data_IF_638037171814
#
_entry.id   IF_638037171814
#
_cell.length_a   1.000
_cell.length_b   1.000
_cell.length_c   1.000
_cell.angle_alpha   90.00
_cell.angle_beta   90.00
_cell.angle_gamma   90.00
#
_symmetry.space_group_name_H-M   'P 1'
#
loop_
_entity.id
_entity.type
_entity.pdbx_description
1 polymer ?
#
# COMPACT_ATOMS: atom_id res chain seq x y z
N UNK A 1 -15.04 2.54 22.74
CA UNK A 1 -15.63 3.14 21.85
C UNK A 1 -15.37 3.14 21.15
N UNK A 2 -16.48 2.77 20.07
CA UNK A 2 -16.62 2.24 18.94
C UNK A 2 -17.34 3.10 18.02
N UNK A 3 -16.86 3.79 16.76
CA UNK A 3 -16.83 4.29 16.10
C UNK A 3 -17.23 3.83 14.34
N UNK A 4 -18.67 3.88 14.20
CA UNK A 4 -19.51 3.18 13.28
C UNK A 4 -20.09 3.76 11.78
N UNK A 5 -19.04 5.59 11.92
CA UNK A 5 -19.42 5.92 10.20
C UNK A 5 -17.85 6.73 10.30
N UNK A 6 -16.93 5.89 9.85
CA UNK A 6 -15.83 6.29 9.88
C UNK A 6 -15.31 6.46 8.35
N UNK A 7 -15.47 7.74 7.50
CA UNK A 7 -14.94 7.93 6.38
C UNK A 7 -13.71 8.91 5.74
N UNK A 8 -13.13 8.43 4.91
CA UNK A 8 -11.98 8.99 4.78
C UNK A 8 -12.40 10.06 3.59
N UNK A 9 -10.92 11.76 3.84
CA UNK A 9 -11.30 12.70 3.59
C UNK A 9 -11.19 12.94 1.70
N UNK A 10 -10.35 11.50 1.75
CA UNK A 10 -10.04 11.08 -0.06
C UNK A 10 -9.77 9.84 -0.33
N UNK A 11 -10.28 9.12 -1.44
CA UNK A 11 -9.84 7.82 -1.82
C UNK A 11 -8.29 7.65 -2.25
N UNK A 12 -7.70 7.92 -2.08
CA UNK A 12 -6.38 7.94 -2.46
C UNK A 12 -5.20 8.25 -1.20
N UNK A 13 -4.13 7.31 -1.06
CA UNK A 13 -3.13 7.07 -0.03
C UNK A 13 -2.51 7.98 0.55
N UNK A 14 -2.16 8.83 -0.44
CA UNK A 14 -1.47 10.36 0.39
C UNK A 14 -2.17 11.32 0.74
N UNK A 15 -2.84 11.50 -0.30
CA UNK A 15 -4.08 12.24 0.77
C UNK A 15 -4.65 12.19 2.03
N UNK A 16 -5.09 11.13 1.92
CA UNK A 16 -5.94 9.97 3.24
C UNK A 16 -5.00 10.31 4.31
N UNK A 17 -3.31 10.23 4.07
CA UNK A 17 -2.34 9.71 5.30
C UNK A 17 -1.73 11.46 5.63
N UNK A 18 -2.14 12.42 4.80
CA UNK A 18 -1.87 13.68 5.10
C UNK A 18 -3.29 14.31 6.07
N UNK A 19 -4.04 14.34 5.64
CA UNK A 19 -5.52 14.47 6.31
C UNK A 19 -5.30 13.71 7.74
N UNK A 20 -5.12 12.85 7.54
CA UNK A 20 -5.03 12.54 9.25
C UNK A 20 -4.05 12.40 10.14
N UNK A 21 -3.09 12.79 9.52
CA UNK A 21 -1.36 13.49 10.48
C UNK A 21 -1.54 14.87 10.65
N UNK A 22 -2.70 15.90 10.09
CA UNK A 22 -2.49 17.33 9.91
C UNK A 22 -4.04 18.12 10.55
N UNK A 23 -4.83 16.74 10.39
CA UNK A 23 -6.47 17.20 10.92
C UNK A 23 -6.84 17.90 9.94
N UNK A 24 -6.38 18.78 8.65
CA UNK A 24 -6.76 18.98 7.60
C UNK A 24 -7.19 18.41 6.78
N UNK A 25 -8.22 18.87 5.77
CA UNK A 25 -9.04 18.07 4.62
C UNK A 25 -8.12 18.39 3.52
N UNK A 26 -7.62 17.96 2.62
CA UNK A 26 -6.53 17.38 1.08
C UNK A 26 -6.33 19.22 0.95
N UNK A 27 -7.34 19.39 -0.08
CA UNK A 27 -6.92 20.56 -1.03
C UNK A 27 -7.09 21.58 0.25
N UNK A 28 -7.35 21.89 1.61
CA UNK A 28 -6.64 22.70 2.74
C UNK A 28 -5.57 22.59 3.02
N UNK A 29 -4.50 21.37 3.38
CA UNK A 29 -3.42 21.01 3.22
C UNK A 29 -2.72 21.80 2.05
N UNK A 30 -3.15 21.27 0.67
CA UNK A 30 -1.95 21.47 -0.51
C UNK A 30 -1.73 20.15 -1.00
N UNK A 31 -2.16 19.13 -0.30
CA UNK A 31 -1.51 18.08 -0.42
C UNK A 31 -2.40 16.90 -0.81
N UNK A 32 -3.21 17.61 -2.19
CA UNK A 32 -3.77 16.94 -3.38
C UNK A 32 -3.57 17.36 -4.58
N UNK A 33 -3.22 16.49 -5.94
CA UNK A 33 -4.16 15.21 -5.86
C UNK A 33 -2.70 14.00 -5.43
N UNK A 34 -3.10 12.54 -5.34
CA UNK A 34 -2.12 12.01 -5.31
C UNK A 34 -0.36 12.13 -5.50
N UNK A 35 0.32 11.43 -4.96
CA UNK A 35 2.22 12.25 -4.30
C UNK A 35 2.00 13.91 -4.63
N UNK A 36 1.47 14.32 -4.14
CA UNK A 36 1.75 15.87 -4.01
C UNK A 36 2.17 15.99 -2.30
N UNK A 37 2.84 17.28 -2.09
CA UNK A 37 3.26 17.69 -0.46
C UNK A 37 2.27 18.62 0.06
N UNK A 38 2.21 18.84 1.45
CA UNK A 38 1.63 19.99 2.31
C UNK A 38 2.76 21.34 1.93
N UNK A 39 1.54 22.15 2.33
CA UNK A 39 1.92 23.58 2.00
C UNK A 39 2.85 24.15 3.12
N UNK A 40 4.35 25.29 2.84
CA UNK A 40 4.98 25.08 3.89
C UNK A 40 4.44 25.92 5.21
N UNK A 41 5.17 25.17 5.84
CA UNK A 41 4.95 25.61 7.27
C UNK A 41 3.84 25.18 8.12
N UNK A 42 3.33 24.35 7.21
CA UNK A 42 2.10 22.84 7.96
C UNK A 42 2.67 21.84 9.07
N UNK A 43 2.19 22.28 10.29
CA UNK A 43 2.78 20.92 11.23
C UNK A 43 1.07 20.08 11.00
N UNK A 44 2.24 19.15 11.38
CA UNK A 44 1.24 17.33 11.64
C UNK A 44 1.43 17.73 13.32
N UNK A 45 0.46 16.37 13.79
CA UNK A 45 0.40 15.91 15.02
C UNK A 45 1.99 15.31 15.19
N UNK A 46 2.67 15.01 14.69
CA UNK A 46 3.61 14.77 14.89
C UNK A 46 4.90 15.74 15.27
N UNK A 47 4.74 17.12 14.73
CA UNK A 47 5.34 17.99 15.27
C UNK A 47 5.00 18.63 16.29
N UNK A 48 3.49 18.53 16.86
CA UNK A 48 2.74 19.01 17.73
C UNK A 48 3.12 17.96 19.06
N UNK A 49 2.85 16.68 18.76
CA UNK A 49 3.96 15.83 19.79
C UNK A 49 5.28 15.65 20.58
N UNK A 50 6.20 16.23 19.32
CA UNK A 50 7.33 16.25 19.73
C UNK A 50 7.51 17.59 20.41
N UNK A 51 6.94 18.95 20.30
CA UNK A 51 7.47 19.91 20.89
C UNK A 51 6.75 19.60 22.46
N UNK A 52 6.24 18.66 22.35
CA UNK A 52 5.41 18.36 24.53
C UNK A 52 6.69 17.19 24.70
N UNK A 53 7.75 16.73 24.48
CA UNK A 53 8.62 16.01 24.51
C UNK A 53 8.44 14.65 24.13
N UNK A 54 7.44 14.19 23.41
CA UNK A 54 7.40 12.74 22.89
C UNK A 54 7.98 12.35 21.98
N UNK A 55 8.80 11.43 22.19
CA UNK A 55 9.51 10.69 21.14
C UNK A 55 8.43 10.35 20.02
N UNK A 56 8.77 10.64 18.85
CA UNK A 56 7.53 10.41 17.71
C UNK A 56 8.48 9.60 16.66
N UNK A 57 7.87 7.88 16.12
CA UNK A 57 8.29 7.37 15.08
C UNK A 57 7.07 6.59 14.49
N UNK A 58 7.64 6.53 13.17
CA UNK A 58 6.43 5.80 12.06
C UNK A 58 6.98 4.74 11.15
N UNK A 59 6.29 3.61 11.56
CA UNK A 59 6.66 1.86 10.81
C UNK A 59 5.96 1.57 9.58
N UNK A 60 6.33 1.06 8.78
CA UNK A 60 6.22 0.93 7.43
C UNK A 60 5.73 2.51 6.54
N UNK A 61 4.54 2.33 6.26
CA UNK A 61 4.56 3.58 4.91
C UNK A 61 4.29 4.67 5.68
N UNK A 62 5.26 5.60 4.66
CA UNK A 62 4.76 7.43 5.18
C UNK A 62 4.23 7.91 4.34
N UNK A 63 4.39 7.88 2.58
CA UNK A 63 3.85 8.19 1.71
C UNK A 63 2.99 9.69 2.43
N UNK A 64 3.93 10.37 3.10
CA UNK A 64 3.79 12.38 2.94
C UNK A 64 4.70 13.25 2.66
N UNK A 65 4.61 13.93 2.37
CA UNK A 65 5.69 15.14 1.84
C UNK A 65 5.51 16.41 2.47
N UNK A 66 6.23 17.59 3.01
CA UNK A 66 7.57 17.14 2.95
C UNK A 66 7.98 16.78 4.21
N UNK A 67 9.09 16.06 4.08
CA UNK A 67 9.58 15.71 5.54
C UNK A 67 9.70 16.04 7.05
N UNK A 68 9.95 17.64 6.92
CA UNK A 68 9.93 18.74 7.62
C UNK A 68 9.10 18.89 7.83
N UNK A 69 7.44 18.51 7.65
CA UNK A 69 6.23 18.80 8.43
C UNK A 69 5.92 17.44 9.35
N UNK A 70 6.80 16.15 9.02
CA UNK A 70 6.64 14.76 9.47
C UNK A 70 7.67 14.55 9.96
N UNK A 71 7.74 15.58 11.45
CA UNK A 71 9.26 14.91 11.85
C UNK A 71 8.90 13.58 13.41
N UNK A 72 8.95 12.26 12.07
CA UNK A 72 8.72 10.91 12.68
C UNK A 72 10.18 10.57 12.34
N UNK A 73 11.21 9.72 13.72
CA UNK A 73 11.93 8.68 13.31
C UNK A 73 11.29 7.81 12.60
N UNK A 74 12.26 6.81 11.63
CA UNK A 74 11.63 5.61 11.72
C UNK A 74 12.46 4.68 12.46
N UNK A 75 11.48 4.54 13.36
CA UNK A 75 11.55 3.46 13.84
C UNK A 75 12.09 2.36 13.44
N UNK A 76 13.14 1.51 13.39
CA UNK A 76 13.76 0.13 13.16
C UNK A 76 13.80 -0.68 14.35
N UNK A 77 13.18 -1.52 14.77
CA UNK A 77 13.15 -2.36 16.10
C UNK A 77 12.51 -1.88 16.99
N UNK A 78 11.21 -2.51 17.40
CA UNK A 78 10.38 -2.93 18.38
C UNK A 78 9.86 -1.78 18.81
N UNK A 79 8.89 -1.52 19.52
CA UNK A 79 8.02 -1.16 20.42
C UNK A 79 7.74 -1.30 21.65
N UNK A 80 8.78 -3.06 21.44
CA UNK A 80 9.28 -3.71 22.82
C UNK A 80 9.53 -5.11 22.42
N UNK A 81 8.77 -6.09 21.52
CA UNK A 81 8.84 -7.21 21.25
C UNK A 81 9.01 -7.42 20.04
N UNK A 82 10.65 -7.81 19.99
CA UNK A 82 11.03 -8.42 18.22
C UNK A 82 10.41 -9.20 17.92
N UNK A 83 10.00 -10.30 18.60
CA UNK A 83 9.32 -11.63 18.74
C UNK A 83 8.10 -11.45 17.96
N UNK A 84 7.20 -10.55 18.33
CA UNK A 84 5.83 -10.36 18.19
C UNK A 84 5.86 -9.75 16.90
N UNK A 85 6.69 -8.59 16.49
CA UNK A 85 7.19 -7.68 14.87
C UNK A 85 7.48 -8.89 13.97
N UNK A 86 8.56 -9.84 14.37
CA UNK A 86 8.90 -10.74 13.64
C UNK A 86 7.57 -11.62 13.12
N UNK A 87 7.18 -12.28 14.37
CA UNK A 87 5.88 -13.15 13.86
C UNK A 87 5.05 -12.39 12.87
N UNK A 88 4.42 -11.10 13.29
CA UNK A 88 4.01 -10.10 12.31
C UNK A 88 3.97 -9.98 10.86
N UNK A 89 4.99 -9.30 10.83
CA UNK A 89 5.98 -9.68 9.67
C UNK A 89 6.24 -10.96 8.75
N UNK A 90 6.96 -12.18 9.63
CA UNK A 90 6.72 -13.47 8.71
C UNK A 90 4.80 -14.01 8.28
N UNK A 91 3.99 -13.26 9.11
CA UNK A 91 2.68 -13.37 8.43
C UNK A 91 2.11 -12.65 7.66
N UNK A 92 2.72 -11.66 7.47
CA UNK A 92 2.49 -10.79 6.91
C UNK A 92 3.25 -11.17 5.07
N UNK A 93 4.37 -11.45 5.47
CA UNK A 93 5.15 -12.05 4.32
C UNK A 93 4.81 -13.69 3.44
N UNK A 94 3.96 -14.10 4.37
CA UNK A 94 3.35 -15.91 4.09
C UNK A 94 1.90 -15.65 4.27
N UNK A 95 1.33 -14.66 3.49
CA UNK A 95 -0.22 -14.50 3.96
C UNK A 95 -0.87 -15.76 3.58
N UNK A 96 -1.38 -16.74 4.34
CA UNK A 96 -2.17 -18.13 3.45
C UNK A 96 -3.23 -17.55 1.94
N UNK A 97 -3.62 -18.79 1.18
CA UNK A 97 -3.99 -18.18 -0.19
C UNK A 97 -5.61 -17.97 0.05
N UNK A 98 -5.89 -18.47 1.55
CA UNK A 98 -7.64 -18.11 1.97
C UNK A 98 -7.41 -17.62 3.20
N UNK A 99 -8.62 -16.71 3.72
CA UNK A 99 -8.65 -15.98 4.55
C UNK A 99 -9.97 -15.97 5.03
N UNK A 100 -10.58 -16.00 5.85
CA UNK A 100 -12.09 -16.53 6.32
C UNK A 100 -12.11 -15.67 7.76
N UNK A 101 -12.58 -14.89 7.82
CA UNK A 101 -13.19 -13.92 9.41
C UNK A 101 -14.44 -14.49 9.91
N UNK A 102 -14.47 -14.29 11.08
CA UNK A 102 -16.18 -14.55 11.80
C UNK A 102 -16.39 -12.59 12.44
N UNK A 103 -17.12 -11.93 11.64
CA UNK A 103 -17.01 -10.66 11.65
C UNK A 103 -17.60 -10.37 13.37
N UNK A 104 -18.62 -10.99 13.57
CA UNK A 104 -18.99 -11.21 15.07
C UNK A 104 -18.01 -11.32 16.29
N UNK A 105 -17.67 -12.44 16.04
CA UNK A 105 -16.31 -12.62 17.33
C UNK A 105 -15.57 -12.65 17.25
N UNK A 106 -15.01 -11.67 15.60
CA UNK A 106 -13.33 -11.62 15.52
C UNK A 106 -13.67 -10.31 14.54
N UNK A 107 -14.10 -8.70 15.08
CA UNK A 107 -14.16 -8.06 14.60
C UNK A 107 -13.08 -7.40 13.79
N UNK A 108 -11.95 -7.63 14.33
CA UNK A 108 -11.01 -6.90 13.57
C UNK A 108 -9.59 -8.24 12.83
N UNK A 109 -10.74 -8.98 12.43
CA UNK A 109 -9.69 -10.26 11.38
C UNK A 109 -8.52 -10.76 12.09
N UNK A 110 -8.32 -10.85 13.03
CA UNK A 110 -7.20 -11.49 14.13
C UNK A 110 -7.04 -12.73 13.72
N UNK A 111 -8.12 -13.58 13.60
CA UNK A 111 -8.12 -15.30 13.51
C UNK A 111 -8.84 -15.75 12.34
N UNK A 112 -7.59 -16.37 11.58
CA UNK A 112 -8.05 -16.91 9.89
C UNK A 112 -8.48 -17.76 10.76
N UNK A 113 -9.77 -18.47 10.35
CA UNK A 113 -11.01 -19.75 10.20
C UNK A 113 -10.80 -20.71 9.17
N UNK A 114 -10.26 -19.88 7.75
CA UNK A 114 -10.12 -20.82 6.75
C UNK A 114 -9.96 -22.50 6.71
N UNK A 115 -9.10 -22.35 7.82
CA UNK A 115 -8.77 -24.49 7.73
C UNK A 115 -9.72 -24.96 8.81
N UNK A 116 -10.68 -24.17 9.07
CA UNK A 116 -12.05 -24.67 10.25
C UNK A 116 -12.72 -25.67 8.97
N UNK A 117 -12.60 -26.96 9.72
CA UNK A 117 -13.70 -28.37 8.88
C UNK A 117 -14.72 -27.47 9.14
N UNK A 118 -15.47 -27.07 10.61
CA UNK A 118 -16.74 -27.00 10.70
C UNK A 118 -17.22 -25.56 9.63
N UNK A 119 -16.06 -24.81 9.20
CA UNK A 119 -16.70 -24.12 8.39
C UNK A 119 -16.29 -24.07 6.63
N UNK A 120 -16.10 -25.47 6.21
CA UNK A 120 -15.83 -25.85 4.85
C UNK A 120 -17.05 -25.51 4.08
N UNK A 121 -18.72 -25.56 4.64
CA UNK A 121 -20.08 -25.46 3.87
C UNK A 121 -19.40 -23.84 3.46
N UNK A 122 -19.26 -23.02 4.29
CA UNK A 122 -19.20 -21.47 4.36
C UNK A 122 -17.86 -20.98 3.43
N UNK A 123 -16.47 -21.62 3.79
CA UNK A 123 -15.47 -21.20 2.53
C UNK A 123 -15.80 -21.64 1.07
N UNK A 124 -16.86 -22.99 0.96
CA UNK A 124 -16.95 -23.52 -0.41
C UNK A 124 -17.77 -22.30 -1.44
N UNK A 125 -18.86 -21.96 -0.05
CA UNK A 125 -19.68 -20.66 -0.92
C UNK A 125 -19.29 -19.85 -1.14
N UNK A 126 -18.69 -19.11 -0.55
CA UNK A 126 -18.28 -17.73 -0.15
C UNK A 126 -16.88 -17.76 -1.55
N UNK A 127 -16.18 -18.94 -1.35
CA UNK A 127 -14.96 -18.95 -2.64
C UNK A 127 -15.88 -19.30 -3.46
N UNK A 128 -17.04 -20.05 -4.28
CA UNK A 128 -17.67 -20.31 -5.33
C UNK A 128 -17.99 -18.68 -6.03
N UNK A 129 -18.90 -17.70 -5.02
CA UNK A 129 -18.77 -16.89 -4.87
C UNK A 129 -18.05 -15.56 -5.77
N UNK A 130 -17.18 -15.50 -4.71
CA UNK A 130 -15.69 -14.70 -5.52
C UNK A 130 -14.92 -15.05 -6.79
N UNK A 131 -15.29 -16.53 -7.12
CA UNK A 131 -14.82 -16.85 -8.24
C UNK A 131 -16.08 -16.50 -9.89
N UNK A 132 -16.84 -16.85 -9.15
CA UNK A 132 -18.04 -16.31 -9.57
C UNK A 132 -17.79 -14.44 -10.47
N UNK A 133 -17.88 -13.77 -9.33
CA UNK A 133 -17.58 -12.14 -9.66
C UNK A 133 -15.76 -12.05 -10.07
N UNK A 134 -14.77 -12.62 -10.11
CA UNK A 134 -13.60 -12.68 -10.57
C UNK A 134 -14.04 -12.69 -11.89
N UNK A 135 -14.43 -13.87 -12.67
CA UNK A 135 -14.69 -14.15 -13.89
C UNK A 135 -15.56 -13.31 -14.50
N UNK A 136 -16.85 -12.44 -13.77
CA UNK A 136 -17.34 -11.56 -14.32
C UNK A 136 -16.72 -10.29 -14.55
N UNK A 137 -15.66 -10.19 -13.69
CA UNK A 137 -14.81 -8.68 -13.96
C UNK A 137 -13.62 -8.76 -15.13
N UNK A 138 -13.22 -9.89 -15.22
CA UNK A 138 -12.37 -10.45 -16.52
C UNK A 138 -11.31 -10.68 -15.15
N UNK A 139 -10.90 -10.74 -13.85
CA UNK A 139 -10.05 -10.88 -13.28
C UNK A 139 -9.51 -12.38 -13.58
N UNK A 140 -8.21 -12.44 -13.72
CA UNK A 140 -7.74 -13.82 -13.87
C UNK A 140 -6.86 -13.80 -12.59
N UNK A 141 -6.70 -12.86 -11.58
CA UNK A 141 -5.74 -13.08 -10.62
C UNK A 141 -4.58 -12.52 -11.02
N UNK A 142 -3.67 -13.29 -10.68
CA UNK A 142 -2.09 -12.45 -10.54
C UNK A 142 -1.57 -12.19 -12.40
N UNK A 143 -2.42 -12.82 -13.18
CA UNK A 143 -2.14 -12.53 -14.79
C UNK A 143 -2.66 -11.34 -14.91
N UNK A 144 -3.87 -11.21 -14.51
CA UNK A 144 -4.67 -9.71 -14.34
C UNK A 144 -3.76 -8.56 -14.24
N UNK A 145 -2.73 -8.75 -12.62
CA UNK A 145 -1.58 -8.18 -12.04
C UNK A 145 -0.99 -7.49 -12.98
N UNK A 146 -0.45 -9.14 -13.48
CA UNK A 146 1.32 -8.42 -14.16
C UNK A 146 1.07 -7.52 -15.49
N UNK A 147 -0.54 -7.92 -15.95
CA UNK A 147 -0.46 -6.92 -17.12
C UNK A 147 -1.04 -5.62 -16.78
N UNK A 148 -1.00 -5.47 -15.43
CA UNK A 148 -1.54 -3.83 -14.97
C UNK A 148 -0.41 -3.06 -15.47
N UNK A 149 0.96 -3.49 -15.11
CA UNK A 149 2.57 -2.60 -15.65
C UNK A 149 2.49 -2.04 -17.12
N UNK A 150 1.82 -2.82 -17.53
CA UNK A 150 1.07 -2.61 -19.47
C UNK A 150 0.46 -1.42 -19.66
N UNK A 151 -0.09 -0.95 -18.84
CA UNK A 151 -0.89 -0.04 -19.16
C UNK A 151 -0.77 1.45 -18.07
N UNK A 152 0.63 1.56 -17.41
CA UNK A 152 0.87 2.98 -16.79
C UNK A 152 1.97 3.51 -18.34
N UNK A 153 1.47 4.95 -18.28
CA UNK A 153 2.22 5.16 -19.04
C UNK A 153 3.74 5.28 -18.66
N UNK A 154 4.41 5.14 -17.74
CA UNK A 154 5.57 5.73 -17.33
C UNK A 154 6.31 4.90 -17.45
N UNK A 155 5.47 3.27 -17.63
CA UNK A 155 6.14 1.76 -18.13
C UNK A 155 6.50 1.52 -19.01
N UNK A 156 5.50 2.24 -19.80
CA UNK A 156 5.59 2.01 -21.15
C UNK A 156 6.73 2.64 -21.99
N UNK A 157 6.58 3.90 -21.55
CA UNK A 157 7.90 5.06 -21.71
C UNK A 157 9.27 4.29 -21.39
N UNK A 158 9.39 3.69 -20.54
CA UNK A 158 11.00 2.83 -20.18
C UNK A 158 11.07 1.71 -20.77
N UNK A 159 9.63 1.18 -21.37
CA UNK A 159 9.76 -0.17 -22.46
C UNK A 159 10.28 -0.03 -23.76
N UNK A 160 10.10 0.75 -24.10
CA UNK A 160 10.21 1.91 -25.23
C UNK A 160 11.78 2.32 -25.10
N UNK A 161 11.76 3.40 -24.21
CA UNK A 161 13.24 3.86 -24.30
C UNK A 161 14.38 2.64 -24.34
N UNK A 162 14.10 1.53 -23.70
CA UNK A 162 14.92 0.58 -23.69
C UNK A 162 14.60 -0.55 -24.82
N UNK A 163 13.47 -0.64 -25.70
CA UNK A 163 13.77 -1.54 -27.16
C UNK A 163 14.78 -0.18 -28.09
N UNK A 164 14.65 1.22 -28.20
CA UNK A 164 15.20 2.00 -28.72
C UNK A 164 17.15 1.86 -28.27
N UNK A 165 17.29 1.70 -27.11
CA UNK A 165 18.85 1.68 -26.69
C UNK A 165 19.07 0.31 -27.25
N UNK A 166 18.67 -1.02 -27.53
CA UNK A 166 18.82 -2.02 -28.09
C UNK A 166 19.16 -2.07 -29.31
N UNK A 167 18.10 -1.48 -30.16
CA UNK A 167 18.24 -1.18 -31.96
C UNK A 167 19.35 -0.50 -32.07
N UNK A 168 19.79 0.74 -31.20
CA UNK A 168 20.68 1.58 -31.57
C UNK A 168 22.48 0.78 -31.27
N UNK A 169 22.32 0.01 -30.41
CA UNK A 169 23.53 -0.89 -30.34
C UNK A 169 23.52 -1.88 -30.96
N UNK A 170 22.37 -2.85 -31.77
CA UNK A 170 22.59 -3.23 -33.18
C UNK A 170 23.25 -2.98 -34.02
N UNK A 171 22.66 -1.44 -34.46
CA UNK A 171 23.25 -0.66 -35.75
C UNK A 171 24.00 -0.19 -35.62
N UNK A 172 25.08 0.04 -34.51
CA UNK A 172 26.42 0.37 -34.39
C UNK A 172 27.26 -0.82 -34.15
N UNK A 173 27.14 -2.17 -33.77
CA UNK A 173 27.93 -3.37 -34.31
C UNK A 173 27.72 -4.00 -35.51
N UNK A 174 26.45 -3.66 -36.30
CA UNK A 174 26.81 -4.06 -37.59
C UNK A 174 27.90 -2.68 -38.70
N UNK A 175 28.22 -1.89 -38.31
CA UNK A 175 28.99 -0.82 -38.74
C UNK A 175 30.41 -0.91 -38.36
N UNK A 176 30.80 -1.63 -37.40
CA UNK A 176 32.32 -1.52 -36.57
C UNK A 176 32.68 -2.92 -37.75
N UNK A 177 32.14 -3.94 -38.32
CA UNK A 177 32.53 -5.18 -38.89
C UNK A 177 32.72 -5.02 -40.36
N UNK A 178 32.71 -3.45 -41.15
CA UNK A 178 33.12 -3.66 -42.61
C UNK A 178 34.05 -2.48 -42.49
N UNK A 179 34.72 -2.55 -41.41
CA UNK A 179 36.66 -1.76 -41.71
C UNK A 179 37.49 -2.84 -41.71
#
# INVERSE_FOLDING_TARGET
MTLRHMFTPAPTCSPCRHALYTGLFPVRSGAYPNHTMVDEGTKSLFTHLKERGYRVGLQAKSHVSPRSAFPDETISGDADDAAALAARIAWLSRRPAEELYDLETDPYELKNRAEDPALDGVRARLGTALDGWMRQQGDRGLETENQAASRQPRQAKREAAAGDGKRKAAAGAEAEADE
#
